data_IF_457989475195
#
_entry.id   IF_457989475195
#
_cell.length_a   1.000
_cell.length_b   1.000
_cell.length_c   1.000
_cell.angle_alpha   90.00
_cell.angle_beta   90.00
_cell.angle_gamma   90.00
#
_symmetry.space_group_name_H-M   'P 1'
#
loop_
_entity.id
_entity.type
_entity.pdbx_description
1 polymer ?
#
# COMPACT_ATOMS: atom_id res chain seq x y z
N UNK A 1 -10.31 1.00 -14.73
CA UNK A 1 -8.78 0.91 -14.53
C UNK A 1 -8.55 0.86 -13.25
N UNK A 2 -7.64 -0.34 -13.06
CA UNK A 2 -7.22 -0.36 -11.58
C UNK A 2 -6.05 0.06 -11.71
N UNK A 3 -5.78 1.11 -10.11
CA UNK A 3 -4.91 1.99 -9.86
C UNK A 3 -3.65 1.33 -9.59
N UNK A 4 -2.80 2.14 -8.66
CA UNK A 4 -1.67 1.86 -7.76
C UNK A 4 -2.16 2.16 -6.52
N UNK A 5 -1.62 1.31 -5.73
CA UNK A 5 -1.81 1.68 -4.54
C UNK A 5 -0.63 1.92 -3.59
N UNK A 6 -0.85 2.78 -2.23
CA UNK A 6 0.47 2.93 -1.46
C UNK A 6 -0.19 2.92 0.00
N UNK A 7 0.15 1.57 0.72
CA UNK A 7 -0.16 1.41 2.32
C UNK A 7 0.57 2.50 2.85
N UNK A 8 0.17 3.50 3.53
CA UNK A 8 1.06 4.19 4.16
C UNK A 8 1.09 3.77 5.88
N UNK A 9 2.23 3.87 6.34
CA UNK A 9 2.74 3.79 7.64
C UNK A 9 2.60 4.97 8.42
N UNK A 10 1.85 5.10 9.52
CA UNK A 10 1.93 5.91 10.25
C UNK A 10 2.65 6.10 12.04
N UNK A 11 3.32 7.03 11.90
CA UNK A 11 4.01 6.99 13.65
C UNK A 11 3.32 8.46 14.11
N UNK A 12 3.02 7.88 15.29
CA UNK A 12 2.49 9.30 16.18
C UNK A 12 2.01 10.58 15.60
N UNK A 13 1.12 9.93 14.39
CA UNK A 13 0.12 11.09 13.52
C UNK A 13 1.22 11.52 12.11
N UNK A 14 2.42 11.05 11.85
CA UNK A 14 2.78 10.95 10.68
C UNK A 14 3.38 10.23 10.22
N UNK A 15 3.55 10.71 8.37
CA UNK A 15 3.53 9.60 7.94
C UNK A 15 4.86 8.95 7.68
N UNK A 16 5.46 7.89 7.90
CA UNK A 16 6.58 7.38 8.22
C UNK A 16 7.85 7.82 6.63
N UNK A 17 9.00 7.89 6.82
CA UNK A 17 9.36 8.00 5.86
C UNK A 17 9.55 7.82 4.41
N UNK A 18 9.26 6.13 5.03
CA UNK A 18 9.19 4.88 4.61
C UNK A 18 8.51 4.80 2.73
N UNK A 19 7.09 5.64 4.02
CA UNK A 19 5.98 5.88 2.97
C UNK A 19 5.84 6.93 2.02
N UNK A 20 6.35 7.97 2.44
CA UNK A 20 7.22 9.35 1.87
C UNK A 20 7.65 8.78 0.43
N UNK A 21 8.55 8.20 0.44
CA UNK A 21 9.58 7.43 -0.34
C UNK A 21 8.72 6.50 -1.52
N UNK A 22 7.90 5.72 -1.24
CA UNK A 22 6.91 4.97 -1.81
C UNK A 22 5.69 5.61 -2.71
N UNK A 23 5.05 6.89 -2.16
CA UNK A 23 4.49 7.91 -2.85
C UNK A 23 5.43 8.43 -4.00
N UNK A 24 6.40 8.28 -3.61
CA UNK A 24 7.52 9.04 -4.59
C UNK A 24 7.42 8.46 -5.68
N UNK A 25 7.92 6.91 -5.27
CA UNK A 25 7.88 5.51 -6.68
C UNK A 25 6.80 5.42 -6.96
N UNK A 26 5.62 5.49 -6.18
CA UNK A 26 3.94 5.11 -6.81
C UNK A 26 3.44 6.23 -7.90
N UNK A 27 4.54 7.78 -7.57
CA UNK A 27 3.73 8.75 -8.55
C UNK A 27 4.17 7.97 -9.93
N UNK A 28 5.36 7.96 -9.64
CA UNK A 28 6.52 7.77 -10.81
C UNK A 28 6.06 6.28 -11.59
N UNK A 29 5.72 5.65 -10.83
CA UNK A 29 5.29 4.01 -11.59
C UNK A 29 3.49 4.36 -12.37
N UNK A 30 2.76 4.77 -11.48
CA UNK A 30 1.40 4.75 -11.90
C UNK A 30 1.53 5.98 -13.50
N UNK A 31 1.99 7.12 -13.29
CA UNK A 31 2.44 7.45 -14.42
C UNK A 31 2.80 6.89 -15.99
N UNK A 32 3.53 6.06 -15.51
CA UNK A 32 4.03 4.76 -16.67
C UNK A 32 2.96 3.65 -16.85
N UNK A 33 2.24 3.63 -15.94
CA UNK A 33 1.02 2.77 -16.07
C UNK A 33 -0.36 3.53 -16.50
N UNK A 34 -0.13 4.36 -16.94
CA UNK A 34 -1.73 5.66 -17.35
C UNK A 34 -2.49 4.98 -16.08
N UNK A 35 -2.21 4.99 -15.03
CA UNK A 35 -3.42 4.78 -14.40
C UNK A 35 -3.12 5.99 -12.85
N UNK A 36 -4.03 5.75 -11.88
CA UNK A 36 -4.22 6.76 -10.31
C UNK A 36 -2.97 6.30 -9.79
N UNK A 37 -2.59 7.31 -8.82
CA UNK A 37 -1.68 6.80 -7.40
C UNK A 37 -3.01 6.89 -6.42
N UNK A 38 -3.28 6.07 -5.54
CA UNK A 38 -4.36 6.22 -4.43
C UNK A 38 -3.40 5.70 -2.94
N UNK A 39 -3.71 6.62 -2.31
CA UNK A 39 -3.03 5.87 -0.78
C UNK A 39 -4.14 5.57 0.18
N UNK A 40 -3.56 4.56 1.24
CA UNK A 40 -4.64 4.19 2.13
C UNK A 40 -3.54 4.76 3.34
N UNK A 41 -4.75 5.08 4.55
CA UNK A 41 -3.81 5.05 6.16
C UNK A 41 -4.61 4.32 6.58
N UNK A 42 -4.48 3.79 8.30
CA UNK A 42 -5.11 3.95 9.33
C UNK A 42 -4.44 4.06 10.14
N UNK A 43 -4.93 4.72 11.13
CA UNK A 43 -4.59 5.20 12.79
C UNK A 43 -5.90 5.90 13.85
N UNK A 44 -5.23 6.27 14.46
CA UNK A 44 -6.08 7.04 15.75
C UNK A 44 -5.64 8.32 15.52
N UNK A 45 -6.63 9.18 15.75
CA UNK A 45 -6.12 10.69 16.08
C UNK A 45 -5.41 11.60 14.90
N UNK A 46 -5.78 11.02 13.49
CA UNK A 46 -4.65 11.56 12.21
C UNK A 46 -5.48 13.01 11.84
N UNK A 47 -4.36 14.19 12.04
CA UNK A 47 -4.47 15.36 11.47
C UNK A 47 -3.81 15.24 10.70
N UNK A 48 -3.95 16.68 9.51
CA UNK A 48 -3.35 16.70 8.71
C UNK A 48 -2.83 16.58 7.44
N UNK A 49 -3.20 14.83 7.36
CA UNK A 49 -2.86 13.88 7.18
C UNK A 49 -2.79 13.86 5.52
N UNK A 50 -4.03 14.76 4.93
CA UNK A 50 -3.86 15.13 3.90
C UNK A 50 -2.88 16.03 3.31
N UNK A 51 -1.90 16.83 4.08
CA UNK A 51 -1.17 17.96 4.16
C UNK A 51 0.20 17.25 3.76
N UNK A 52 0.32 16.05 3.98
CA UNK A 52 1.12 15.04 4.53
C UNK A 52 1.38 14.38 2.88
N UNK A 53 0.84 14.34 2.70
CA UNK A 53 0.32 12.91 1.63
C UNK A 53 0.10 13.42 0.20
N UNK A 54 -1.13 14.51 -0.29
CA UNK A 54 -1.34 14.90 -2.05
C UNK A 54 -0.17 15.59 -2.10
N UNK A 55 1.00 15.88 -1.58
CA UNK A 55 1.95 16.71 -2.33
C UNK A 55 3.04 16.09 -3.23
N UNK A 56 2.69 14.84 -2.63
CA UNK A 56 3.35 13.40 -3.13
C UNK A 56 2.00 13.11 -4.93
N UNK A 57 1.49 13.87 -4.93
CA UNK A 57 0.57 13.47 -6.25
C UNK A 57 -0.30 12.26 -6.32
N UNK A 58 -0.96 12.55 -5.34
CA UNK A 58 -1.88 11.28 -4.72
C UNK A 58 -3.56 11.76 -5.39
N UNK A 59 -3.82 11.00 -6.08
CA UNK A 59 -4.83 11.47 -6.88
C UNK A 59 -6.22 10.68 -5.98
N UNK A 60 -5.71 10.15 -5.16
CA UNK A 60 -7.21 9.93 -4.10
C UNK A 60 -6.56 9.02 -2.31
N UNK A 61 -6.69 10.43 -1.70
CA UNK A 61 -6.47 9.59 -0.32
C UNK A 61 -7.80 8.80 0.52
N UNK A 62 -7.48 7.57 1.27
CA UNK A 62 -8.79 6.38 1.74
C UNK A 62 -7.81 6.89 3.64
N UNK A 63 -8.41 7.52 3.96
CA UNK A 63 -8.37 7.73 5.36
C UNK A 63 -9.13 7.17 6.32
N UNK A 64 -8.58 6.30 7.16
CA UNK A 64 -9.50 5.24 8.20
C UNK A 64 -8.99 5.52 9.97
N UNK A 65 -9.39 6.41 10.19
CA UNK A 65 -9.41 7.03 11.82
C UNK A 65 -10.41 6.63 12.71
N UNK A 66 -9.45 5.77 14.01
CA UNK A 66 -10.90 5.19 14.34
C UNK A 66 -9.94 4.24 15.60
N UNK A 67 -10.96 4.02 16.60
CA UNK A 67 -9.85 3.73 17.49
C UNK A 67 -8.94 2.42 17.46
N UNK A 68 -8.16 2.25 18.62
CA UNK A 68 -7.38 0.46 17.87
C UNK A 68 -6.58 0.27 16.41
N UNK A 69 -6.94 1.31 15.79
CA UNK A 69 -6.21 1.80 14.93
C UNK A 69 -4.14 1.87 15.30
N UNK A 70 -4.19 2.36 15.90
CA UNK A 70 -2.68 3.05 16.37
C UNK A 70 -2.77 2.52 17.56
N UNK A 71 -1.37 1.77 17.98
CA UNK A 71 -0.20 1.32 17.16
C UNK A 71 -1.02 0.67 16.33
N UNK A 72 0.21 -0.13 15.12
CA UNK A 72 -0.50 -1.10 14.34
C UNK A 72 -0.87 -2.37 14.87
N UNK A 73 -1.79 -2.79 14.86
CA UNK A 73 -2.20 -4.24 15.21
C UNK A 73 -2.75 -4.94 13.65
N UNK A 74 -2.43 -6.36 13.88
CA UNK A 74 -2.83 -7.12 12.28
C UNK A 74 -4.05 -6.95 11.88
N UNK A 75 -5.01 -7.61 12.49
CA UNK A 75 -5.95 -7.85 12.26
C UNK A 75 -7.38 -6.57 11.57
N UNK A 76 -7.23 -5.54 12.22
CA UNK A 76 -7.98 -4.39 11.89
C UNK A 76 -7.23 -3.92 10.74
N UNK A 77 -5.84 -3.49 10.33
CA UNK A 77 -5.75 -3.49 9.12
C UNK A 77 -5.60 -4.30 8.12
N UNK A 78 -5.54 -5.56 8.41
CA UNK A 78 -5.76 -6.19 7.44
C UNK A 78 -7.36 -6.49 6.99
N UNK A 79 -8.30 -6.45 7.50
CA UNK A 79 -9.37 -6.26 7.36
C UNK A 79 -9.96 -4.80 6.48
N UNK A 80 -9.05 -3.78 7.34
CA UNK A 80 -9.31 -2.27 6.01
C UNK A 80 -9.32 -2.67 4.92
N UNK A 81 -8.01 -3.34 4.95
CA UNK A 81 -7.17 -3.04 3.07
C UNK A 81 -8.07 -4.64 2.12
N UNK A 82 -8.17 -5.33 3.00
CA UNK A 82 -9.11 -6.82 1.99
C UNK A 82 -10.56 -6.05 1.91
N UNK A 83 -11.40 -5.23 2.41
CA UNK A 83 -12.50 -4.84 2.41
C UNK A 83 -12.42 -3.67 0.92
N UNK A 84 -11.26 -2.80 1.31
CA UNK A 84 -10.71 -1.66 0.51
C UNK A 84 -10.54 -2.64 -0.69
N UNK A 85 -9.45 -3.43 -1.06
CA UNK A 85 -9.06 -3.98 -1.96
C UNK A 85 -10.35 -4.81 -3.04
N UNK A 86 -11.20 -5.20 -2.28
CA UNK A 86 -12.46 -6.11 -3.12
C UNK A 86 -12.74 -5.30 -3.74
N UNK A 87 -13.28 -3.70 -3.08
CA UNK A 87 -13.95 -2.76 -4.21
C UNK A 87 -13.22 -2.01 -4.73
N UNK A 88 -11.98 -1.64 -4.51
CA UNK A 88 -11.20 -1.25 -5.51
C UNK A 88 -10.42 -1.41 -6.58
N UNK A 89 -10.48 -2.46 -6.30
CA UNK A 89 -9.66 -3.58 -7.27
C UNK A 89 -8.05 -3.33 -7.60
N UNK A 90 -7.08 -3.03 -6.47
CA UNK A 90 -6.12 -2.47 -7.38
C UNK A 90 -4.98 -3.31 -8.17
N UNK A 91 -4.47 -2.86 -8.85
CA UNK A 91 -3.51 -3.95 -10.13
C UNK A 91 -2.34 -4.07 -8.97
N UNK A 92 -1.72 -3.07 -8.34
CA UNK A 92 -0.76 -3.31 -7.57
C UNK A 92 -1.02 -2.33 -5.78
N UNK A 93 -0.62 -2.68 -4.87
CA UNK A 93 0.12 -2.20 -3.57
C UNK A 93 1.11 -1.99 -3.18
N UNK A 94 1.42 -1.13 -3.14
CA UNK A 94 3.52 -1.31 -2.72
C UNK A 94 2.97 -0.74 -0.94
N UNK A 95 4.00 -1.15 -0.39
CA UNK A 95 4.52 -1.71 0.73
C UNK A 95 5.75 -1.75 1.14
N UNK A 96 6.09 -0.67 2.70
CA UNK A 96 7.40 -1.41 3.08
C UNK A 96 7.62 -2.14 3.64
N UNK A 97 9.19 -2.65 3.49
CA UNK A 97 9.83 -4.02 3.97
C UNK A 97 10.34 -3.91 5.12
N UNK A 98 9.55 -3.22 5.88
CA UNK A 98 9.24 -2.87 7.73
C UNK A 98 8.42 -4.19 8.40
N UNK A 99 8.75 -4.02 9.45
CA UNK A 99 7.90 -5.34 10.50
C UNK A 99 6.53 -5.20 10.21
N UNK A 100 6.02 -3.97 9.97
CA UNK A 100 4.41 -3.86 9.78
C UNK A 100 4.25 -4.52 8.02
N UNK A 101 5.19 -3.81 7.28
CA UNK A 101 4.94 -4.26 5.80
C UNK A 101 4.58 -6.20 5.43
N UNK A 102 5.80 -6.33 5.87
CA UNK A 102 5.82 -8.05 6.09
C UNK A 102 5.13 -8.64 7.09
N UNK A 103 4.40 -8.28 7.88
CA UNK A 103 3.32 -8.98 8.52
C UNK A 103 2.05 -9.00 7.97
N UNK A 104 1.56 -7.67 7.35
CA UNK A 104 0.51 -7.08 6.63
C UNK A 104 0.59 -7.77 5.46
N UNK A 105 1.51 -7.46 4.75
CA UNK A 105 1.21 -7.87 3.14
C UNK A 105 0.98 -9.76 2.51
N UNK A 106 1.16 -10.51 3.64
CA UNK A 106 1.05 -12.07 3.13
C UNK A 106 -0.46 -11.87 3.86
N UNK A 107 -0.49 -11.07 4.93
CA UNK A 107 -2.38 -11.34 5.38
C UNK A 107 -3.00 -10.73 4.51
N UNK A 108 -2.75 -9.69 4.00
CA UNK A 108 -3.83 -9.04 2.98
C UNK A 108 -3.56 -10.13 1.07
N UNK A 109 -2.93 -10.59 1.07
CA UNK A 109 -2.73 -11.30 -0.24
C UNK A 109 -3.22 -12.96 -0.07
N UNK A 110 -2.70 -13.34 1.22
CA UNK A 110 -3.30 -14.86 1.68
C UNK A 110 -4.83 -14.03 1.59
N UNK A 111 -5.70 -13.05 2.08
CA UNK A 111 -7.60 -13.27 2.14
C UNK A 111 -7.73 -12.80 0.58
N UNK A 112 -6.81 -12.16 -0.10
CA UNK A 112 -7.29 -12.15 -1.61
C UNK A 112 -7.22 -13.45 -2.61
N UNK A 113 -6.17 -13.94 -1.64
CA UNK A 113 -5.64 -15.23 -3.16
C UNK A 113 -4.84 -14.76 -3.92
N UNK A 114 -4.05 -13.38 -3.54
CA UNK A 114 -3.33 -13.07 -4.48
C UNK A 114 -1.69 -13.39 -4.12
N UNK A 115 -1.10 -13.18 -5.29
CA UNK A 115 0.27 -13.71 -5.11
C UNK A 115 1.27 -12.19 -4.30
N UNK A 116 2.03 -12.93 -3.58
CA UNK A 116 2.95 -11.18 -3.24
C UNK A 116 4.37 -11.46 -3.53
N UNK A 117 4.57 -10.32 -4.46
CA UNK A 117 6.19 -10.35 -4.71
C UNK A 117 7.01 -10.38 -3.98
N UNK A 118 7.86 -10.71 -4.46
CA UNK A 118 9.45 -11.01 -3.03
C UNK A 118 10.17 -9.53 -2.84
N UNK A 119 10.44 -9.30 -1.96
CA UNK A 119 11.33 -8.13 -1.42
C UNK A 119 12.06 -7.52 -2.80
N UNK A 120 11.98 -6.40 -3.41
CA UNK A 120 13.08 -5.85 -3.70
C UNK A 120 13.56 -4.06 -3.61
N UNK A 121 14.76 -4.08 -4.42
CA UNK A 121 15.09 -2.99 -4.15
C UNK A 121 14.87 -1.65 -5.32
N UNK A 122 14.55 -1.94 -6.06
CA UNK A 122 14.07 -1.56 -7.79
C UNK A 122 12.69 -1.75 -7.86
N UNK A 123 12.05 -1.07 -8.08
CA UNK A 123 10.27 -1.22 -8.44
C UNK A 123 10.33 -2.51 -9.85
N UNK A 124 9.87 -3.52 -9.87
CA UNK A 124 9.48 -4.42 -11.14
C UNK A 124 8.07 -4.35 -11.09
N UNK A 125 7.66 -4.11 -12.39
CA UNK A 125 5.68 -5.00 -12.29
C UNK A 125 5.90 -6.25 -12.37
N UNK A 126 5.00 -6.67 -11.29
CA UNK A 126 4.45 -8.21 -11.61
C UNK A 126 3.39 -8.41 -11.66
N UNK A 127 2.99 -9.45 -13.08
CA UNK A 127 1.46 -9.35 -12.86
C UNK A 127 1.04 -11.02 -11.86
N UNK A 128 0.04 -10.58 -10.68
CA UNK A 128 -1.07 -12.22 -10.58
C UNK A 128 -2.32 -11.85 -11.41
N UNK A 129 -2.62 -13.51 -11.41
CA UNK A 129 -3.54 -13.68 -12.06
C UNK A 129 -4.39 -13.92 -10.95
N UNK A 130 -5.86 -13.81 -10.26
CA UNK A 130 -6.50 -14.69 -9.80
C UNK A 130 -7.00 -16.43 -10.55
N UNK A 131 -6.69 -16.99 -10.68
CA UNK A 131 -6.56 -18.21 -11.51
C UNK A 131 -7.37 -18.74 -11.05
N UNK A 132 -8.59 -19.02 -9.51
CA UNK A 132 -9.40 -19.81 -8.71
C UNK A 132 -10.75 -18.95 -9.53
N UNK A 133 -10.93 -18.27 -9.76
CA UNK A 133 -12.36 -17.47 -9.64
C UNK A 133 -12.25 -17.09 -11.89
N UNK A 134 -11.56 -17.86 -12.38
CA UNK A 134 -11.10 -17.08 -13.65
C UNK A 134 -11.26 -15.12 -13.77
N UNK A 135 -11.21 -14.79 -13.22
CA UNK A 135 -11.29 -13.30 -13.38
C UNK A 135 -9.89 -12.91 -13.98
N UNK A 136 -9.78 -11.92 -14.72
CA UNK A 136 -8.76 -11.39 -14.95
C UNK A 136 -8.30 -10.08 -14.16
N UNK A 137 -8.40 -10.54 -12.63
CA UNK A 137 -8.26 -9.54 -11.61
C UNK A 137 -6.68 -10.09 -11.29
N UNK A 138 -5.91 -8.84 -11.33
CA UNK A 138 -4.79 -8.56 -10.80
C UNK A 138 -4.37 -7.69 -9.90
N UNK A 139 -3.58 -8.27 -8.77
CA UNK A 139 -2.91 -8.00 -8.02
C UNK A 139 -1.79 -8.46 -7.60
N UNK A 140 -0.56 -7.04 -7.65
CA UNK A 140 0.65 -7.45 -6.97
C UNK A 140 0.94 -6.35 -6.03
N UNK A 141 0.90 -7.60 -4.98
CA UNK A 141 1.77 -6.63 -3.97
C UNK A 141 3.12 -6.14 -3.51
N UNK A 142 3.64 -5.43 -3.79
CA UNK A 142 5.15 -5.56 -3.64
C UNK A 142 5.24 -4.56 -2.42
N UNK A 143 6.43 -5.52 -1.98
CA UNK A 143 7.47 -4.41 -0.73
C UNK A 143 8.80 -4.22 -1.29
N UNK A 144 9.12 -2.88 -1.22
CA UNK A 144 10.35 -2.05 -1.43
C UNK A 144 10.83 -2.15 -0.36
N UNK A 145 12.16 -2.26 -0.21
CA UNK A 145 13.61 -1.74 0.69
C UNK A 145 13.92 -0.69 0.67
N UNK A 146 13.94 0.06 1.47
CA UNK A 146 15.12 0.88 1.82
C UNK A 146 16.52 0.64 1.27
N UNK A 147 16.85 1.74 0.57
CA UNK A 147 18.28 1.65 -0.07
C UNK A 147 19.22 1.55 1.39
N UNK A 148 20.09 0.84 1.05
CA UNK A 148 21.00 0.77 2.06
C UNK A 148 22.02 1.95 2.37
N UNK A 149 21.62 2.54 3.43
CA UNK A 149 22.54 3.44 3.74
C UNK A 149 23.94 3.27 4.44
N UNK A 150 24.78 3.93 3.63
CA UNK A 150 26.69 3.75 3.48
C UNK A 150 26.60 4.80 4.91
N UNK A 151 26.26 4.66 5.82
CA UNK A 151 26.74 5.81 6.58
C UNK A 151 28.18 5.55 7.78
#
# INVERSE_FOLDING_TARGET
>A
MNNLFVYCEIEDGIVADVSLELLTKGRSLANQLGCQLEAVVAGTGLKDIEKQILPYGVDKLHVFDGEGLYPYTSLPHTSILVNLFKEEQPQICLMGATVIGRDLGPRVSSALTSGLTADCTSLEIGDHEDKKEGKVYKLSLIHISEPTRLD
#
